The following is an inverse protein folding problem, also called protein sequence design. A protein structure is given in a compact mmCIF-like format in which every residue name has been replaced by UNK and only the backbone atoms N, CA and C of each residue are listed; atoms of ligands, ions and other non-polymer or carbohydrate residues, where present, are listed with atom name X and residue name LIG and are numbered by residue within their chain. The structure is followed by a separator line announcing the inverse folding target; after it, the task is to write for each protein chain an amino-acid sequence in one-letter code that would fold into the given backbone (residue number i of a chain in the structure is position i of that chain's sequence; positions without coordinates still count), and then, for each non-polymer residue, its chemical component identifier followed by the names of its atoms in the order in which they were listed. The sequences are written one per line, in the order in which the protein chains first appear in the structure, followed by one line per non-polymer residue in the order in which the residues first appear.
data_IF_981224754582
#
_entry.id   IF_981224754582
#
_cell.length_a   1.000
_cell.length_b   1.000
_cell.length_c   1.000
_cell.angle_alpha   90.00
_cell.angle_beta   90.00
_cell.angle_gamma   90.00
#
_symmetry.space_group_name_H-M   'P 1'
#
loop_
_entity.id
_entity.type
_entity.pdbx_description
1 polymer ?
#
# COMPACT_ATOMS: atom_id res chain seq x y z
N UNK A 1 32.51 -40.16 16.86
CA UNK A 1 31.67 -38.88 16.31
C UNK A 1 29.99 -38.77 15.39
N UNK A 2 29.40 -38.77 16.44
CA UNK A 2 27.70 -38.96 16.40
C UNK A 2 27.15 -37.93 16.35
N UNK A 3 26.53 -37.17 14.95
CA UNK A 3 25.62 -35.78 15.01
C UNK A 3 24.30 -36.29 14.89
N UNK A 4 23.59 -35.93 16.24
CA UNK A 4 22.24 -36.48 16.57
C UNK A 4 21.09 -34.78 15.69
N UNK A 5 20.67 -34.79 14.66
CA UNK A 5 19.72 -33.72 14.36
C UNK A 5 18.80 -33.86 14.72
N UNK A 6 18.22 -33.40 15.89
CA UNK A 6 16.95 -32.85 16.09
C UNK A 6 16.26 -31.65 15.38
N UNK A 7 15.55 -32.72 15.02
CA UNK A 7 14.35 -31.74 13.88
C UNK A 7 13.16 -31.86 14.76
N UNK A 8 13.09 -30.79 15.58
CA UNK A 8 11.77 -30.57 16.08
C UNK A 8 10.63 -29.60 15.25
N UNK A 9 9.84 -30.07 14.97
CA UNK A 9 8.63 -30.14 14.28
C UNK A 9 7.84 -28.41 14.96
N UNK A 10 8.35 -27.08 14.41
CA UNK A 10 7.55 -26.10 14.01
C UNK A 10 6.99 -25.62 13.22
N UNK A 11 5.45 -26.66 13.06
CA UNK A 11 4.21 -26.09 12.36
C UNK A 11 2.88 -26.92 12.79
N UNK A 12 2.24 -26.30 13.78
CA UNK A 12 1.01 -26.38 13.61
C UNK A 12 0.24 -25.09 14.80
N UNK A 13 -0.19 -23.87 14.08
CA UNK A 13 -0.82 -22.72 14.72
C UNK A 13 -1.16 -21.97 13.93
N UNK A 14 -1.41 -22.18 12.53
CA UNK A 14 -2.04 -21.55 12.06
C UNK A 14 -3.05 -21.92 10.57
N UNK A 15 -4.22 -22.67 10.47
CA UNK A 15 -5.03 -22.74 9.98
C UNK A 15 -6.14 -23.17 10.85
N UNK A 16 -7.27 -22.57 11.07
CA UNK A 16 -8.40 -22.57 11.31
C UNK A 16 -9.54 -22.20 10.59
N UNK A 17 -9.26 -22.38 8.98
CA UNK A 17 -10.26 -22.29 8.07
C UNK A 17 -10.13 -22.73 7.10
N UNK A 18 -9.37 -24.73 7.08
CA UNK A 18 -9.06 -25.33 5.57
C UNK A 18 -10.57 -26.07 5.72
N UNK A 19 -11.16 -25.86 4.54
CA UNK A 19 -11.89 -27.27 4.33
C UNK A 19 -11.85 -28.14 4.15
N UNK A 20 -12.07 -29.48 5.17
CA UNK A 20 -11.47 -30.72 4.97
C UNK A 20 -11.07 -30.94 3.52
N UNK A 21 -12.10 -30.68 2.33
CA UNK A 21 -12.05 -31.03 1.32
C UNK A 21 -10.39 -30.63 0.82
N UNK A 22 -9.57 -29.46 1.27
CA UNK A 22 -8.42 -29.37 0.87
C UNK A 22 -7.64 -30.18 1.62
N UNK A 23 -7.90 -30.72 2.95
CA UNK A 23 -6.71 -31.44 3.71
C UNK A 23 -6.72 -32.72 3.05
N UNK A 24 -7.46 -33.67 2.11
CA UNK A 24 -7.71 -34.03 1.73
C UNK A 24 -7.30 -34.69 0.47
N UNK A 25 -7.28 -33.25 -0.52
CA UNK A 25 -6.74 -33.03 -1.54
C UNK A 25 -4.87 -33.40 -1.76
N UNK A 26 -4.95 -32.56 -0.60
CA UNK A 26 -2.95 -32.79 -0.10
C UNK A 26 -2.57 -34.06 0.55
N UNK A 27 -3.46 -34.14 1.54
CA UNK A 27 -2.81 -35.56 2.20
C UNK A 27 -3.32 -37.10 2.00
N UNK A 28 -4.63 -37.01 1.23
CA UNK A 28 -5.54 -38.05 0.94
C UNK A 28 -4.81 -39.20 0.32
N UNK A 29 -3.84 -38.82 -0.94
CA UNK A 29 -3.08 -40.08 -1.41
C UNK A 29 -1.87 -40.20 -0.76
N UNK A 30 -1.52 -39.75 0.15
CA UNK A 30 -0.50 -40.16 1.14
C UNK A 30 -0.94 -40.72 2.75
N UNK A 31 -2.29 -41.07 2.94
CA UNK A 31 -2.53 -41.25 4.59
C UNK A 31 -2.97 -42.70 3.50
N UNK A 32 -2.71 -43.63 4.87
CA UNK A 32 -3.63 -44.93 4.95
C UNK A 32 -4.37 -45.35 4.97
N UNK A 33 -5.49 -46.15 4.09
CA UNK A 33 -6.51 -46.50 3.29
C UNK A 33 -7.65 -45.98 4.83
N UNK A 34 -7.85 -46.54 5.92
CA UNK A 34 -8.08 -46.74 7.03
C UNK A 34 -8.26 -44.96 7.78
N UNK A 35 -7.20 -44.62 7.88
CA UNK A 35 -6.92 -42.88 8.01
C UNK A 35 -7.56 -42.23 7.67
N UNK A 36 -8.16 -42.06 5.92
CA UNK A 36 -8.38 -41.32 5.21
C UNK A 36 -9.98 -41.19 5.71
N UNK A 37 -10.78 -41.98 6.04
CA UNK A 37 -12.10 -42.10 6.16
C UNK A 37 -12.28 -41.32 7.58
N UNK A 38 -11.34 -41.28 8.63
CA UNK A 38 -11.18 -40.27 10.05
C UNK A 38 -11.51 -39.15 9.69
N UNK A 39 -11.33 -38.61 7.79
CA UNK A 39 -10.78 -37.22 7.99
C UNK A 39 -12.50 -36.61 7.75
N UNK A 40 -13.39 -37.69 7.55
CA UNK A 40 -15.03 -37.85 6.80
C UNK A 40 -16.01 -38.16 8.32
N UNK A 41 -15.07 -38.29 9.47
CA UNK A 41 -16.54 -38.16 10.77
C UNK A 41 -16.77 -37.08 10.75
N UNK A 42 -17.61 -36.69 10.61
CA UNK A 42 -18.52 -35.36 11.00
C UNK A 42 -19.05 -35.72 12.90
N UNK A 43 -17.99 -35.78 13.89
CA UNK A 43 -18.86 -36.21 15.28
C UNK A 43 -19.99 -35.17 15.29
N UNK A 44 -20.77 -35.76 15.05
CA UNK A 44 -22.50 -35.42 15.07
C UNK A 44 -22.94 -36.32 16.30
N UNK A 45 -22.66 -35.85 17.76
CA UNK A 45 -23.23 -35.73 18.84
C UNK A 45 -22.33 -35.40 20.51
N UNK A 46 -22.97 -33.95 20.89
CA UNK A 46 -22.44 -33.58 22.13
C UNK A 46 -22.81 -34.64 23.00
N UNK A 47 -21.99 -34.84 23.62
CA UNK A 47 -21.83 -35.97 25.25
C UNK A 47 -22.24 -34.74 26.26
N UNK A 48 -23.34 -35.07 26.96
CA UNK A 48 -23.61 -33.72 27.73
C UNK A 48 -22.52 -34.45 28.78
N UNK A 49 -21.76 -33.44 28.79
CA UNK A 49 -20.82 -33.21 30.40
C UNK A 49 -19.65 -33.27 30.40
N UNK A 50 -18.60 -32.98 29.33
CA UNK A 50 -17.28 -32.85 28.51
C UNK A 50 -17.28 -31.96 28.96
N UNK A 51 -17.08 -30.44 29.46
CA UNK A 51 -16.29 -29.48 29.44
C UNK A 51 -15.19 -29.91 28.08
N UNK A 52 -15.48 -29.67 27.05
CA UNK A 52 -14.20 -29.44 26.03
C UNK A 52 -13.21 -28.93 26.27
N UNK A 53 -11.82 -29.66 26.46
CA UNK A 53 -10.85 -28.74 27.00
C UNK A 53 -10.18 -27.05 26.16
N UNK A 54 -10.79 -26.99 25.07
CA UNK A 54 -11.03 -25.78 24.02
C UNK A 54 -12.19 -24.71 24.90
N UNK A 55 -13.82 -25.38 25.62
CA UNK A 55 -14.22 -23.95 26.39
C UNK A 55 -14.00 -23.70 27.75
N UNK A 56 -13.05 -25.02 28.15
CA UNK A 56 -12.61 -24.44 29.62
C UNK A 56 -11.02 -23.33 29.67
N UNK A 57 -10.52 -23.82 28.53
CA UNK A 57 -9.24 -22.55 28.18
C UNK A 57 -9.86 -20.89 27.69
N UNK A 58 -11.03 -21.53 27.04
CA UNK A 58 -11.36 -19.81 26.80
C UNK A 58 -12.26 -19.42 27.70
N UNK A 59 -12.77 -20.05 28.99
CA UNK A 59 -13.85 -19.25 29.69
C UNK A 59 -12.14 -19.07 31.08
N UNK A 60 -10.75 -19.75 31.26
CA UNK A 60 -10.03 -19.49 31.96
C UNK A 60 -9.35 -18.00 31.07
N UNK A 61 -9.24 -17.87 29.81
CA UNK A 61 -8.98 -16.90 29.13
C UNK A 61 -9.95 -15.97 29.61
N UNK A 62 -11.13 -15.92 29.27
CA UNK A 62 -12.10 -14.44 29.83
C UNK A 62 -12.35 -14.19 30.83
N UNK A 63 -12.09 -14.74 31.72
CA UNK A 63 -11.98 -14.58 33.71
C UNK A 63 -10.58 -13.82 33.48
N UNK A 64 -9.62 -14.57 33.16
CA UNK A 64 -7.93 -13.55 33.16
C UNK A 64 -7.81 -12.33 32.57
N UNK A 65 -8.90 -12.55 31.44
CA UNK A 65 -9.22 -11.04 30.11
C UNK A 65 -10.17 -10.04 31.30
N UNK A 66 -10.93 -10.81 32.11
CA UNK A 66 -11.86 -9.64 33.06
C UNK A 66 -11.04 -8.98 34.13
N UNK A 67 -9.98 -10.41 35.08
CA UNK A 67 -9.56 -9.51 36.30
C UNK A 67 -8.02 -8.49 35.56
N UNK A 68 -7.84 -8.48 34.72
CA UNK A 68 -7.14 -7.28 33.58
C UNK A 68 -7.74 -6.10 33.61
N UNK A 69 -9.14 -5.94 33.51
CA UNK A 69 -9.93 -5.28 32.53
C UNK A 69 -9.60 -3.75 33.60
N UNK A 70 -9.30 -3.31 34.97
CA UNK A 70 -9.11 -2.94 35.80
C UNK A 70 -7.19 -2.13 35.66
N UNK A 71 -6.79 -3.04 34.79
CA UNK A 71 -5.25 -2.76 34.77
C UNK A 71 -4.77 -1.97 33.73
N UNK A 72 -4.80 -0.86 33.94
CA UNK A 72 -4.16 0.37 33.43
C UNK A 72 -2.79 0.21 33.04
N UNK A 73 -1.69 -0.80 33.78
CA UNK A 73 -0.53 -1.03 33.64
C UNK A 73 -0.27 -1.69 32.33
N UNK A 74 -1.68 -2.49 31.40
CA UNK A 74 -1.46 -2.37 30.25
C UNK A 74 -1.63 -1.82 29.07
N UNK A 75 -2.49 -0.78 28.85
CA UNK A 75 -2.21 0.55 28.12
C UNK A 75 -1.00 0.65 27.24
N UNK A 76 -0.77 -0.28 26.18
CA UNK A 76 0.10 -0.45 25.64
C UNK A 76 0.33 0.99 25.00
N UNK A 77 1.07 1.90 25.53
CA UNK A 77 1.26 3.15 25.16
C UNK A 77 2.70 2.25 24.29
N UNK A 78 2.76 2.64 22.74
CA UNK A 78 3.50 2.50 21.74
C UNK A 78 4.95 2.75 22.40
N UNK A 79 5.84 2.18 22.45
CA UNK A 79 7.45 2.54 23.02
C UNK A 79 7.00 3.77 22.09
N UNK A 80 8.66 4.91 22.62
CA UNK A 80 8.94 6.04 21.67
C UNK A 80 9.49 5.21 20.44
N UNK A 81 10.47 3.78 20.34
CA UNK A 81 11.18 3.40 19.20
C UNK A 81 10.03 2.60 18.26
N UNK A 82 8.75 2.12 18.78
CA UNK A 82 7.32 2.09 17.79
C UNK A 82 6.94 3.07 17.40
N UNK A 83 6.59 4.04 18.10
CA UNK A 83 6.32 5.51 17.50
C UNK A 83 6.78 6.09 16.17
N UNK A 84 8.57 6.36 16.65
CA UNK A 84 9.25 6.82 15.53
C UNK A 84 8.96 5.43 14.29
N UNK A 85 8.72 3.76 14.66
CA UNK A 85 8.53 3.04 13.05
C UNK A 85 7.33 3.33 12.62
N UNK A 86 6.42 3.48 13.31
CA UNK A 86 4.91 4.08 12.93
C UNK A 86 5.06 5.00 12.05
N UNK A 87 6.05 6.06 12.56
CA UNK A 87 5.96 7.58 11.80
C UNK A 87 7.18 7.53 10.62
N UNK A 88 8.40 6.62 10.98
CA UNK A 88 9.16 6.27 9.32
C UNK A 88 7.96 5.60 8.45
N UNK A 89 7.49 4.69 8.51
CA UNK A 89 6.39 3.99 7.64
C UNK A 89 5.84 5.05 7.26
N UNK A 90 4.86 6.13 7.70
CA UNK A 90 3.74 6.95 7.11
C UNK A 90 4.66 7.96 6.06
N UNK A 91 5.87 7.94 6.47
CA UNK A 91 6.88 9.06 5.48
C UNK A 91 6.87 8.39 4.47
N UNK A 92 7.35 6.91 4.31
CA UNK A 92 7.60 6.41 3.41
C UNK A 92 6.35 6.17 2.55
N UNK A 93 5.22 5.66 2.79
CA UNK A 93 3.64 5.44 2.26
C UNK A 93 3.04 6.86 1.55
N UNK A 94 3.51 8.04 2.24
CA UNK A 94 3.37 9.44 1.67
C UNK A 94 4.48 9.64 0.66
N UNK A 95 5.55 9.39 0.38
CA UNK A 95 6.38 9.83 -0.86
C UNK A 95 5.98 8.31 -1.32
N UNK A 96 5.53 7.39 -1.43
CA UNK A 96 5.13 6.51 -2.34
C UNK A 96 4.08 6.57 -3.15
N UNK A 97 3.09 7.23 -2.22
CA UNK A 97 1.83 8.40 -3.49
C UNK A 97 2.32 9.05 -4.00
N UNK A 98 3.13 9.89 -3.07
CA UNK A 98 3.53 11.07 -4.09
C UNK A 98 4.67 10.94 -5.63
N UNK A 99 5.30 9.75 -5.51
CA UNK A 99 5.78 8.97 -6.83
C UNK A 99 4.88 8.12 -7.84
N UNK A 100 4.02 7.76 -7.12
CA UNK A 100 2.78 7.44 -8.04
C UNK A 100 1.71 8.50 -8.69
N UNK A 101 1.76 9.64 -8.29
CA UNK A 101 1.20 10.64 -8.49
C UNK A 101 1.82 11.25 -9.62
N UNK A 102 3.42 11.39 -9.10
CA UNK A 102 4.07 11.82 -10.38
C UNK A 102 4.01 11.01 -11.58
N UNK A 103 4.20 9.82 -11.42
CA UNK A 103 4.64 8.79 -12.88
C UNK A 103 3.31 8.41 -13.23
N UNK A 104 1.92 9.14 -12.59
CA UNK A 104 0.68 8.92 -13.38
C UNK A 104 0.51 10.05 -14.12
N UNK A 105 0.64 11.17 -13.69
CA UNK A 105 0.97 12.37 -14.69
C UNK A 105 1.91 12.61 -15.68
N UNK A 106 3.21 11.54 -15.41
CA UNK A 106 3.99 11.57 -16.76
C UNK A 106 3.50 10.89 -17.78
N UNK A 107 2.88 9.49 -17.22
CA UNK A 107 2.09 8.83 -18.40
C UNK A 107 1.32 9.11 -19.16
N UNK A 108 0.27 10.38 -18.07
CA UNK A 108 -0.39 11.47 -18.97
C UNK A 108 -0.51 11.75 -20.38
N UNK A 109 1.08 12.52 -19.67
CA UNK A 109 1.72 13.38 -20.70
C UNK A 109 2.04 12.84 -21.87
N UNK A 110 3.05 11.66 -21.46
CA UNK A 110 3.11 10.47 -22.79
C UNK A 110 2.14 10.02 -23.68
N UNK A 111 0.68 9.70 -23.14
CA UNK A 111 -0.68 9.31 -23.61
C UNK A 111 -1.34 11.02 -24.69
N UNK A 112 -0.82 11.66 -24.22
CA UNK A 112 -1.30 13.21 -24.94
C UNK A 112 -0.48 13.49 -25.99
N UNK A 113 0.80 13.20 -25.97
CA UNK A 113 1.28 13.37 -26.76
C UNK A 113 0.98 12.27 -28.10
N UNK A 114 1.08 11.09 -27.93
CA UNK A 114 0.61 9.72 -28.49
C UNK A 114 -0.92 10.02 -29.65
N UNK A 115 -1.58 10.82 -28.58
CA UNK A 115 -3.19 11.06 -29.39
C UNK A 115 -2.80 12.35 -30.18
N UNK A 116 -2.00 13.00 -29.92
CA UNK A 116 -1.27 14.13 -31.06
C UNK A 116 -0.94 13.84 -32.17
N UNK A 117 -0.14 12.91 -32.10
CA UNK A 117 0.53 12.21 -33.43
C UNK A 117 -0.35 11.14 -34.03
N UNK A 118 -1.39 10.80 -33.16
CA UNK A 118 -2.63 10.09 -33.99
C UNK A 118 -3.64 11.11 -35.19
N UNK A 119 -3.92 11.94 -33.93
CA UNK A 119 -4.89 13.06 -34.89
C UNK A 119 -4.19 13.40 -36.12
N UNK A 120 -3.09 13.68 -36.07
CA UNK A 120 -2.13 14.43 -37.26
C UNK A 120 -2.25 13.54 -38.01
N UNK A 121 -2.12 12.11 -37.30
CA UNK A 121 -2.04 10.90 -38.81
C UNK A 121 -3.70 10.85 -39.52
N UNK A 122 -4.70 10.64 -38.69
CA UNK A 122 -5.93 10.34 -38.97
C UNK A 122 -6.38 11.53 -40.11
N UNK A 123 -6.00 13.09 -40.06
CA UNK A 123 -6.20 14.21 -40.55
C UNK A 123 -5.73 14.36 -42.10
N UNK A 124 -4.51 13.59 -42.17
CA UNK A 124 -3.54 13.42 -43.37
C UNK A 124 -4.37 12.41 -43.92
N UNK A 125 -4.93 11.23 -43.32
CA UNK A 125 -5.61 10.15 -44.42
C UNK A 125 -7.06 10.75 -44.58
N UNK A 126 -7.47 11.50 -43.31
CA UNK A 126 -8.98 11.98 -43.75
C UNK A 126 -9.23 12.77 -45.13
N UNK A 127 -8.02 13.78 -44.84
CA UNK A 127 -7.86 14.95 -46.15
C UNK A 127 -7.76 14.24 -47.80
N UNK A 128 -6.36 12.73 -47.50
CA UNK A 128 -6.26 12.33 -48.66
C UNK A 128 -7.66 12.02 -49.56
N UNK A 129 -8.46 11.38 -48.48
CA UNK A 129 -9.94 10.30 -48.92
C UNK A 129 -11.17 11.23 -49.25
N UNK A 130 -10.81 12.79 -48.43
CA UNK A 130 -12.18 13.59 -48.59
C UNK A 130 -11.47 15.13 -48.44
N UNK A 131 -11.38 15.91 -49.40
CA UNK A 131 -10.68 17.12 -49.41
C UNK A 131 -11.35 18.50 -48.69
N UNK A 132 -13.01 17.97 -48.15
CA UNK A 132 -13.48 19.00 -47.37
C UNK A 132 -13.81 18.36 -46.30
N UNK A 133 -13.93 19.05 -44.86
CA UNK A 133 -14.38 18.71 -43.46
C UNK A 133 -15.82 17.87 -44.04
N UNK A 134 -15.90 16.78 -43.33
CA UNK A 134 -17.76 16.47 -43.54
C UNK A 134 -17.72 15.49 -42.34
N UNK A 135 -18.94 15.65 -41.56
CA UNK A 135 -19.32 15.35 -40.45
C UNK A 135 -19.66 13.90 -40.11
N UNK A 136 -20.47 14.13 -41.43
CA UNK A 136 -21.14 12.38 -41.84
C UNK A 136 -20.12 11.46 -42.16
N UNK A 137 -18.99 11.80 -42.96
CA UNK A 137 -17.99 11.30 -43.41
C UNK A 137 -16.65 10.28 -42.09
N UNK A 138 -16.97 8.82 -42.28
CA UNK A 138 -16.01 7.84 -41.58
C UNK A 138 -14.66 8.40 -41.11
N UNK A 139 -13.89 8.74 -42.03
CA UNK A 139 -12.65 9.49 -41.35
C UNK A 139 -12.78 10.42 -40.72
N UNK A 140 -13.43 11.80 -40.95
CA UNK A 140 -13.69 13.16 -40.17
C UNK A 140 -13.66 12.56 -38.65
N UNK A 141 -15.02 11.43 -38.70
CA UNK A 141 -15.51 11.14 -37.18
C UNK A 141 -14.83 10.57 -36.87
N UNK A 142 -13.22 9.39 -36.80
CA UNK A 142 -12.85 9.20 -36.51
C UNK A 142 -11.81 10.43 -35.84
N UNK A 143 -10.94 11.79 -36.44
CA UNK A 143 -10.27 12.52 -36.14
C UNK A 143 -11.39 13.25 -35.06
N UNK A 144 -12.45 13.84 -35.13
CA UNK A 144 -13.43 13.92 -34.56
C UNK A 144 -13.26 13.41 -32.83
N UNK A 145 -13.25 11.88 -32.72
CA UNK A 145 -13.53 11.40 -31.96
C UNK A 145 -12.03 11.22 -30.88
N UNK A 146 -10.50 11.10 -32.00
CA UNK A 146 -9.53 11.48 -31.36
C UNK A 146 -9.30 12.91 -30.60
N UNK A 147 -9.96 13.74 -31.05
CA UNK A 147 -10.03 14.99 -30.46
C UNK A 147 -10.73 15.16 -29.10
N UNK A 148 -11.88 14.43 -29.16
CA UNK A 148 -12.59 14.74 -27.89
C UNK A 148 -12.10 13.47 -26.92
N UNK A 149 -11.23 12.39 -26.69
CA UNK A 149 -10.18 11.73 -26.30
C UNK A 149 -9.27 12.36 -26.14
N UNK A 150 -8.22 13.68 -26.50
CA UNK A 150 -7.68 14.42 -26.22
C UNK A 150 -8.41 15.70 -25.34
N UNK A 151 -9.17 16.05 -25.66
CA UNK A 151 -9.86 17.08 -24.65
C UNK A 151 -10.03 16.24 -23.12
N UNK A 152 -10.71 15.08 -23.16
CA UNK A 152 -10.43 14.59 -22.03
C UNK A 152 -9.44 14.24 -21.09
N UNK A 153 -8.15 13.94 -21.97
CA UNK A 153 -7.32 13.45 -21.03
C UNK A 153 -6.68 15.13 -20.73
N UNK A 154 -7.30 16.39 -21.64
CA UNK A 154 -6.55 17.87 -21.29
C UNK A 154 -7.22 17.89 -19.91
N UNK A 155 -8.29 17.59 -19.65
CA UNK A 155 -9.09 17.72 -18.09
C UNK A 155 -8.36 16.81 -17.59
N UNK A 156 -8.32 15.79 -17.31
CA UNK A 156 -7.88 14.96 -16.67
C UNK A 156 -6.37 15.66 -15.96
N UNK A 157 -5.75 16.07 -16.83
CA UNK A 157 -4.52 16.49 -16.62
C UNK A 157 -4.87 17.47 -15.60
N UNK A 158 -5.63 18.77 -15.88
CA UNK A 158 -6.01 20.05 -15.46
C UNK A 158 -6.06 19.37 -14.00
N UNK A 159 -7.48 18.28 -14.03
CA UNK A 159 -7.43 17.88 -12.58
C UNK A 159 -6.30 17.52 -11.64
N UNK A 160 -5.47 16.40 -12.14
CA UNK A 160 -4.56 16.11 -11.66
C UNK A 160 -3.57 16.99 -11.35
N UNK A 161 -3.29 17.94 -11.60
CA UNK A 161 -2.48 19.19 -11.50
C UNK A 161 -2.63 19.83 -10.17
N UNK A 162 -3.83 20.23 -10.95
CA UNK A 162 -4.11 21.18 -8.65
C UNK A 162 -4.29 20.40 -8.11
N UNK A 163 -4.76 19.04 -8.04
CA UNK A 163 -4.92 17.90 -7.00
C UNK A 163 -3.31 17.94 -6.41
N UNK A 164 -2.28 17.69 -7.14
CA UNK A 164 -0.45 17.91 -7.06
C UNK A 164 -0.77 18.99 -6.16
N UNK A 165 -0.88 20.68 -6.57
CA UNK A 165 -0.79 21.68 -6.17
C UNK A 165 -1.03 21.55 -4.85
N UNK A 166 -2.65 21.55 -4.58
CA UNK A 166 -3.49 21.48 -3.57
C UNK A 166 -2.80 20.71 -2.12
N UNK A 167 -2.26 19.58 -2.60
CA UNK A 167 -1.38 18.13 -1.74
C UNK A 167 0.13 19.41 -1.43
N UNK A 168 0.59 19.71 -2.14
CA UNK A 168 2.02 20.86 -1.84
C UNK A 168 1.93 21.94 -1.15
N UNK A 169 0.24 22.78 -0.89
CA UNK A 169 -0.07 23.59 -0.09
C UNK A 169 -0.31 22.95 1.78
N UNK A 170 -0.71 22.31 1.61
CA UNK A 170 -1.29 21.65 2.80
C UNK A 170 0.25 20.46 3.25
N UNK A 171 1.38 20.61 2.77
CA UNK A 171 2.39 19.79 3.38
C UNK A 171 3.35 20.91 3.75
N UNK A 172 3.29 22.21 3.43
CA UNK A 172 3.77 23.81 3.45
C UNK A 172 2.87 23.98 5.20
N UNK A 173 1.99 24.46 4.86
CA UNK A 173 1.05 24.51 6.10
C UNK A 173 1.19 24.09 7.39
N UNK A 174 1.39 22.45 7.25
CA UNK A 174 2.18 21.90 8.45
C UNK A 174 3.51 21.38 8.75
N UNK A 175 4.43 22.46 8.64
CA UNK A 175 5.71 22.38 8.76
C UNK A 175 5.44 23.84 9.73
N UNK A 176 5.71 23.29 10.85
CA UNK A 176 6.00 24.41 12.05
C UNK A 176 7.07 25.39 11.75
N UNK A 177 6.65 26.66 11.45
CA UNK A 177 8.08 27.38 11.24
C UNK A 177 8.74 27.68 12.60
N UNK A 178 9.67 26.75 13.08
CA UNK A 178 10.99 27.01 13.67
C UNK A 178 12.09 25.87 13.29
N UNK A 179 13.09 26.38 12.39
CA UNK A 179 14.56 26.53 13.06
C UNK A 179 14.71 27.61 12.40
N UNK A 180 14.85 28.91 12.75
CA UNK A 180 15.89 30.06 12.50
C UNK A 180 16.95 29.66 13.92
N UNK A 181 17.92 28.99 13.17
CA UNK A 181 19.19 28.77 14.21
C UNK A 181 19.86 29.84 13.52
N UNK A 182 19.73 31.24 14.36
CA UNK A 182 20.88 32.26 14.63
C UNK A 182 21.85 32.12 14.33
N UNK A 183 22.66 32.30 12.66
CA UNK A 183 24.03 32.35 12.69
C UNK A 183 24.75 33.49 13.02
N UNK A 184 24.46 34.61 14.20
CA UNK A 184 25.42 35.31 14.70
C UNK A 184 25.92 35.35 15.62
N UNK A 185 27.34 34.35 15.67
CA UNK A 185 27.78 34.83 17.18
C UNK A 185 29.07 33.95 16.93
N UNK A 186 29.65 34.11 15.98
CA UNK A 186 31.22 33.71 15.72
C UNK A 186 31.93 34.16 14.63
N UNK A 187 32.10 35.49 14.41
CA UNK A 187 33.38 35.84 13.86
C UNK A 187 33.57 37.48 14.62
N UNK A 188 34.35 38.08 15.73
CA UNK A 188 35.19 38.81 15.87
C UNK A 188 36.66 38.26 15.98
N UNK A 189 37.30 38.71 14.65
CA UNK A 189 38.54 38.95 14.61
C UNK A 189 38.76 40.18 14.96
N UNK A 190 39.70 40.16 16.03
CA UNK A 190 40.32 40.97 16.63
C UNK A 190 41.74 41.07 15.56
N UNK A 191 41.86 42.25 15.06
CA UNK A 191 43.12 42.15 14.26
C UNK A 191 43.81 43.83 14.95
N UNK A 192 44.69 44.07 15.45
CA UNK A 192 45.08 45.24 15.99
C UNK A 192 46.90 45.07 15.69
N UNK A 193 47.65 45.22 15.06
CA UNK A 193 48.46 46.47 14.71
C UNK A 193 49.60 46.25 15.55
N UNK A 194 50.62 46.18 14.63
CA UNK A 194 51.87 46.69 13.98
C UNK A 194 52.87 47.63 15.50
N UNK A 195 53.58 46.91 15.00
CA UNK A 195 54.85 48.37 15.57
C UNK A 195 56.54 47.74 15.39
N UNK A 196 57.24 47.46 14.34
CA UNK A 196 58.67 47.79 14.16
C UNK A 196 59.58 48.23 15.09
N UNK A 197 60.30 47.41 15.46
CA UNK A 197 61.97 47.55 15.31
C UNK A 197 62.35 46.01 16.04
#
# INVERSE_FOLDING_TARGET
RRIVIRTEMIMCQMVTSFQPFFAFMLYGPFAEAVDALDLFREESAPKEGVEIRSAKRKRIRKNKNADRKDDTSTERILSTRQRMNIDAIYIQQKRLKHQQDETQLVAIIAQETAIGRQIDAAERRATIRCNKYDKDNKYWKIVDNLLEDQQELMKDMKTQTIEMKKERIKANEKLPSEVVVDADNMTKSDDSESATL
#
